data_IF_814482924228
#
_entry.id   IF_814482924228
#
_cell.length_a   1.000
_cell.length_b   1.000
_cell.length_c   1.000
_cell.angle_alpha   90.00
_cell.angle_beta   90.00
_cell.angle_gamma   90.00
#
_symmetry.space_group_name_H-M   'P 1'
#
loop_
_entity.id
_entity.type
_entity.pdbx_description
1 polymer ?
#
# COMPACT_ATOMS: atom_id res chain seq x y z
N UNK A 1 2.43 18.67 0.43
CA UNK A 1 2.84 17.63 2.07
C UNK A 1 3.92 18.65 2.74
N UNK A 2 3.51 18.51 4.06
CA UNK A 2 3.76 19.55 4.91
C UNK A 2 5.46 18.61 5.55
N UNK A 3 6.25 19.13 6.08
CA UNK A 3 7.65 18.85 6.54
C UNK A 3 7.84 17.33 7.00
N UNK A 4 6.43 17.05 7.35
CA UNK A 4 6.36 15.60 8.02
C UNK A 4 5.54 14.33 6.83
N UNK A 5 5.68 15.47 6.19
CA UNK A 5 4.25 14.08 5.02
C UNK A 5 5.86 13.28 3.99
N UNK A 6 5.15 12.12 3.98
CA UNK A 6 5.76 10.90 3.44
C UNK A 6 5.35 9.96 2.07
N UNK A 7 5.75 10.08 1.29
CA UNK A 7 5.35 8.64 -0.36
C UNK A 7 5.99 7.28 0.32
N UNK A 8 5.24 6.75 -0.13
CA UNK A 8 5.74 5.36 -0.60
C UNK A 8 6.09 4.68 -1.54
N UNK A 9 6.68 3.53 -1.52
CA UNK A 9 7.41 2.83 -2.93
C UNK A 9 6.08 2.37 -3.54
N UNK A 10 5.67 2.33 -5.08
CA UNK A 10 5.27 1.45 -5.67
C UNK A 10 5.16 -0.04 -5.48
N UNK A 11 4.68 -0.54 -4.98
CA UNK A 11 5.17 -1.88 -4.54
C UNK A 11 3.91 -2.84 -4.36
N UNK A 12 3.91 -3.42 -6.31
CA UNK A 12 2.51 -4.39 -6.09
C UNK A 12 3.10 -6.41 -5.39
N UNK A 13 1.84 -6.68 -4.67
CA UNK A 13 1.85 -8.03 -4.88
C UNK A 13 0.72 -8.16 -5.72
N UNK A 14 0.62 -10.29 -6.61
CA UNK A 14 -0.27 -10.33 -7.27
C UNK A 14 -0.89 -11.63 -6.40
N UNK A 15 -1.71 -11.60 -6.90
CA UNK A 15 -2.80 -13.57 -6.48
C UNK A 15 -3.59 -14.00 -6.94
N UNK A 16 -3.23 -14.87 -7.59
CA UNK A 16 -4.09 -15.57 -8.42
C UNK A 16 -4.62 -17.33 -8.27
N UNK A 17 -5.14 -18.46 -9.18
CA UNK A 17 -5.05 -19.17 -8.38
C UNK A 17 -3.59 -20.27 -8.69
N UNK A 18 -3.20 -19.75 -9.09
CA UNK A 18 -1.39 -20.76 -9.06
C UNK A 18 -0.79 -20.16 -8.18
N UNK A 19 -0.81 -19.09 -7.35
CA UNK A 19 0.16 -18.60 -6.36
C UNK A 19 0.26 -19.89 -5.18
N UNK A 20 0.89 -20.37 -4.40
CA UNK A 20 1.30 -20.80 -3.27
C UNK A 20 -0.39 -20.94 -2.35
N UNK A 21 -0.54 -21.79 -1.84
CA UNK A 21 -1.97 -22.31 -0.99
C UNK A 21 -1.13 -21.69 0.61
N UNK A 22 -2.02 -20.59 1.18
CA UNK A 22 -1.48 -20.64 2.85
C UNK A 22 -1.77 -21.92 3.51
N UNK A 23 -0.77 -22.51 4.62
CA UNK A 23 -0.59 -23.48 5.11
C UNK A 23 -2.07 -23.72 5.88
N UNK A 24 -2.35 -22.78 6.32
CA UNK A 24 -3.00 -22.37 7.65
C UNK A 24 -4.63 -22.19 7.12
N UNK A 25 -4.72 -21.45 5.59
CA UNK A 25 -5.82 -21.28 5.07
C UNK A 25 -5.68 -22.02 3.85
N UNK A 26 -6.55 -23.13 3.27
CA UNK A 26 -6.41 -23.57 2.28
C UNK A 26 -7.47 -22.89 1.03
N UNK A 27 -8.27 -22.24 1.76
CA UNK A 27 -9.16 -21.54 0.79
C UNK A 27 -8.24 -19.92 0.18
N UNK A 28 -7.10 -19.33 1.14
CA UNK A 28 -6.29 -18.61 0.76
C UNK A 28 -5.04 -18.88 0.02
N UNK A 29 -4.48 -18.02 -0.27
CA UNK A 29 -3.68 -18.19 -1.73
C UNK A 29 -2.56 -16.79 -1.43
N UNK A 30 -1.33 -17.28 -1.02
CA UNK A 30 -0.49 -16.41 -0.13
C UNK A 30 0.35 -15.31 -1.56
N UNK A 31 -0.19 -14.12 -1.40
CA UNK A 31 0.36 -13.14 -2.71
C UNK A 31 1.91 -13.19 -2.91
N UNK A 32 2.32 -12.95 -4.16
CA UNK A 32 3.73 -13.02 -4.11
C UNK A 32 3.75 -11.35 -4.88
N UNK A 33 5.11 -11.20 -3.97
CA UNK A 33 5.51 -9.46 -4.04
C UNK A 33 5.90 -9.54 -5.65
N UNK A 34 6.11 -8.84 -6.19
CA UNK A 34 6.92 -8.40 -7.59
C UNK A 34 8.27 -7.94 -6.85
N UNK A 35 8.85 -7.20 -5.83
CA UNK A 35 10.13 -7.12 -5.85
C UNK A 35 10.46 -8.17 -5.29
N UNK A 36 9.74 -9.12 -4.28
CA UNK A 36 10.84 -9.96 -4.21
C UNK A 36 11.34 -11.01 -4.95
N UNK A 37 10.54 -11.72 -5.75
CA UNK A 37 10.93 -12.30 -7.05
C UNK A 37 12.09 -11.80 -7.64
N UNK A 38 12.37 -10.72 -8.00
CA UNK A 38 13.52 -10.12 -8.78
C UNK A 38 14.54 -9.69 -7.63
N UNK A 39 14.45 -9.30 -5.91
CA UNK A 39 15.58 -9.50 -4.84
C UNK A 39 15.83 -10.79 -5.08
N UNK A 40 15.29 -11.83 -5.16
CA UNK A 40 15.98 -13.44 -4.70
C UNK A 40 16.61 -13.78 -6.14
N UNK A 41 15.96 -13.12 -7.83
CA UNK A 41 17.20 -13.68 -8.69
C UNK A 41 18.15 -12.76 -8.38
N UNK A 42 18.41 -11.48 -8.47
CA UNK A 42 19.34 -10.16 -7.94
C UNK A 42 20.30 -11.02 -7.07
N UNK A 43 20.08 -11.17 -5.78
CA UNK A 43 20.64 -11.93 -4.48
C UNK A 43 21.65 -13.51 -5.55
N UNK A 44 20.61 -13.93 -5.66
CA UNK A 44 21.24 -15.36 -6.31
C UNK A 44 22.07 -15.15 -7.36
N UNK A 45 22.00 -14.15 -8.51
CA UNK A 45 23.37 -13.37 -9.25
C UNK A 45 24.55 -12.58 -8.25
N UNK A 46 24.38 -12.49 -7.50
CA UNK A 46 25.26 -11.60 -6.48
C UNK A 46 26.26 -12.17 -5.43
N UNK A 47 25.36 -13.25 -4.36
CA UNK A 47 25.69 -14.34 -3.70
C UNK A 47 26.50 -15.30 -4.54
N UNK A 48 26.46 -16.03 -5.28
CA UNK A 48 26.88 -16.92 -5.98
C UNK A 48 28.17 -16.66 -6.80
N UNK A 49 28.21 -15.33 -7.07
CA UNK A 49 29.64 -14.75 -7.02
C UNK A 49 30.44 -15.06 -8.89
N UNK A 50 29.30 -15.15 -9.85
CA UNK A 50 29.54 -16.03 -11.09
C UNK A 50 28.43 -15.70 -11.85
N UNK A 51 28.81 -14.12 -12.71
CA UNK A 51 27.99 -14.07 -14.15
C UNK A 51 28.02 -14.77 -14.95
N UNK A 52 27.85 -16.73 -14.66
CA UNK A 52 27.26 -17.36 -15.64
C UNK A 52 25.99 -18.22 -15.91
N UNK A 53 25.45 -17.63 -17.11
CA UNK A 53 23.83 -18.03 -17.38
C UNK A 53 23.41 -19.54 -16.72
N UNK A 54 24.69 -20.02 -16.40
CA UNK A 54 23.88 -21.50 -15.77
C UNK A 54 23.62 -22.00 -14.43
N UNK A 55 24.10 -20.56 -13.54
CA UNK A 55 23.77 -20.66 -12.10
C UNK A 55 22.45 -19.67 -11.82
N UNK A 56 22.13 -18.60 -13.32
CA UNK A 56 21.02 -17.96 -13.11
C UNK A 56 19.83 -19.02 -13.26
N UNK A 57 20.16 -19.62 -14.51
CA UNK A 57 18.84 -21.04 -14.89
C UNK A 57 18.89 -21.39 -13.61
N UNK A 58 19.71 -21.81 -12.87
CA UNK A 58 19.17 -22.88 -12.15
C UNK A 58 18.75 -22.54 -10.42
N UNK A 59 18.46 -21.03 -10.58
CA UNK A 59 17.94 -20.41 -9.22
C UNK A 59 17.09 -19.97 -9.53
N UNK A 60 16.32 -19.76 -10.91
CA UNK A 60 15.20 -19.63 -11.63
C UNK A 60 14.53 -20.68 -11.65
N UNK A 61 15.21 -22.18 -12.18
CA UNK A 61 14.79 -23.73 -12.13
C UNK A 61 14.33 -23.61 -10.65
N UNK A 62 14.49 -23.14 -9.57
CA UNK A 62 14.44 -23.64 -8.24
C UNK A 62 12.94 -22.83 -7.93
N UNK A 63 13.28 -21.77 -7.97
CA UNK A 63 11.94 -20.32 -7.91
C UNK A 63 10.69 -21.41 -8.45
N UNK A 64 10.78 -21.61 -9.88
CA UNK A 64 9.50 -22.22 -10.49
C UNK A 64 9.17 -23.45 -10.11
N UNK A 65 9.75 -24.41 -9.47
CA UNK A 65 9.69 -25.37 -8.45
C UNK A 65 8.52 -25.45 -7.24
N UNK A 66 8.75 -24.24 -6.70
CA UNK A 66 8.24 -23.39 -5.35
C UNK A 66 6.70 -22.53 -5.99
N UNK A 67 7.16 -21.72 -6.99
CA UNK A 67 5.94 -20.65 -7.32
C UNK A 67 5.47 -21.17 -8.65
N UNK A 68 4.30 -21.35 -9.08
CA UNK A 68 3.95 -22.58 -10.55
C UNK A 68 4.67 -21.05 -11.50
N UNK A 69 4.52 -21.43 -12.11
CA UNK A 69 4.97 -20.72 -13.72
C UNK A 69 4.23 -19.92 -14.73
N UNK A 70 2.64 -20.04 -14.29
CA UNK A 70 1.67 -18.58 -14.53
C UNK A 70 1.60 -17.97 -13.50
N UNK A 71 1.87 -18.14 -12.17
CA UNK A 71 2.09 -16.97 -11.35
C UNK A 71 3.16 -15.92 -11.69
N UNK A 72 4.59 -16.71 -11.66
CA UNK A 72 5.70 -15.81 -12.56
C UNK A 72 5.49 -15.17 -13.18
N UNK A 73 4.73 -15.60 -14.63
CA UNK A 73 4.28 -14.89 -15.64
C UNK A 73 3.39 -13.63 -15.45
N UNK A 74 2.41 -13.80 -14.29
CA UNK A 74 1.42 -12.90 -14.07
C UNK A 74 2.40 -11.32 -13.46
N UNK A 75 3.20 -12.12 -12.03
CA UNK A 75 4.03 -11.56 -11.62
C UNK A 75 4.73 -9.91 -12.72
N UNK A 76 5.17 -11.29 -14.16
CA UNK A 76 6.39 -10.43 -14.51
C UNK A 76 5.19 -9.21 -15.65
N UNK A 77 3.90 -9.19 -16.03
CA UNK A 77 3.07 -8.74 -16.85
C UNK A 77 2.38 -7.49 -15.22
N UNK A 78 2.43 -8.01 -14.29
CA UNK A 78 1.99 -6.83 -13.11
C UNK A 78 2.95 -5.58 -13.22
N UNK A 79 4.71 -5.89 -13.05
CA UNK A 79 5.59 -5.43 -13.06
C UNK A 79 5.67 -4.31 -14.64
N UNK A 80 5.26 -4.89 -15.70
CA UNK A 80 5.51 -4.31 -16.85
C UNK A 80 4.38 -3.54 -16.67
N UNK A 81 3.27 -3.27 -16.52
CA UNK A 81 1.95 -2.84 -16.12
C UNK A 81 1.95 -1.88 -15.56
N UNK A 82 2.30 -2.13 -13.95
CA UNK A 82 2.56 -0.84 -13.15
C UNK A 82 3.81 -0.03 -13.61
N UNK A 83 4.70 -0.03 -14.14
CA UNK A 83 5.11 0.53 -15.12
C UNK A 83 5.34 1.44 -16.06
N UNK A 84 4.52 0.80 -16.77
CA UNK A 84 3.61 1.59 -18.02
C UNK A 84 2.63 2.38 -17.26
N UNK A 85 2.09 2.19 -16.54
CA UNK A 85 0.64 3.05 -15.72
C UNK A 85 1.55 4.41 -15.13
N UNK A 86 2.35 4.20 -14.44
CA UNK A 86 3.37 5.03 -13.83
C UNK A 86 4.03 5.83 -15.00
N UNK A 87 4.57 5.33 -15.73
CA UNK A 87 4.80 6.22 -17.03
C UNK A 87 3.68 7.30 -17.65
N UNK A 88 2.77 6.66 -17.67
CA UNK A 88 0.78 7.35 -18.05
C UNK A 88 0.60 8.38 -17.40
N UNK A 89 0.96 8.29 -15.86
CA UNK A 89 -0.02 8.83 -14.87
C UNK A 89 1.66 10.62 -14.82
N UNK A 90 2.62 10.33 -15.10
CA UNK A 90 3.65 11.14 -14.97
C UNK A 90 3.43 11.81 -16.34
N UNK A 91 3.00 11.20 -17.61
CA UNK A 91 2.92 11.78 -18.68
C UNK A 91 1.55 12.91 -18.29
N UNK A 92 1.09 12.75 -17.65
CA UNK A 92 -0.67 13.39 -17.22
C UNK A 92 -0.30 15.22 -16.81
N UNK A 93 1.02 15.02 -16.27
CA UNK A 93 1.71 16.12 -15.52
C UNK A 93 1.30 17.48 -16.97
N UNK A 94 1.28 18.76 -16.62
CA UNK A 94 0.49 19.80 -17.12
C UNK A 94 2.14 20.43 -17.89
N UNK A 95 3.07 19.84 -17.29
CA UNK A 95 4.61 20.25 -18.05
C UNK A 95 5.43 18.86 -18.10
N UNK A 96 6.10 18.90 -19.91
CA UNK A 96 6.46 17.46 -20.12
C UNK A 96 7.60 17.37 -19.15
N UNK A 97 7.82 16.32 -18.72
CA UNK A 97 8.97 15.81 -17.92
C UNK A 97 10.45 15.88 -19.16
N UNK A 98 11.78 16.11 -18.29
CA UNK A 98 12.83 16.15 -19.65
C UNK A 98 12.72 14.32 -20.14
N UNK A 99 13.51 14.54 -20.97
CA UNK A 99 14.07 12.89 -21.22
C UNK A 99 15.08 12.28 -20.54
N UNK A 100 14.71 10.82 -20.01
CA UNK A 100 15.00 9.60 -18.89
C UNK A 100 14.50 10.39 -17.73
N UNK A 101 13.94 11.45 -17.21
CA UNK A 101 13.39 11.38 -15.99
C UNK A 101 12.06 11.06 -15.22
N UNK A 102 11.24 10.09 -16.62
CA UNK A 102 10.34 9.70 -16.07
C UNK A 102 10.57 8.16 -16.05
N UNK A 103 11.87 7.83 -16.46
CA UNK A 103 12.10 6.20 -16.34
C UNK A 103 12.70 6.32 -15.23
N UNK A 104 13.42 7.66 -15.06
CA UNK A 104 14.19 7.75 -13.32
C UNK A 104 13.13 7.62 -12.20
N UNK A 105 12.25 8.47 -12.04
CA UNK A 105 11.47 8.36 -11.29
C UNK A 105 10.67 7.29 -11.09
N UNK A 106 10.54 6.33 -12.30
CA UNK A 106 9.82 5.07 -11.87
C UNK A 106 10.09 4.45 -11.40
N UNK A 107 11.67 4.06 -11.87
CA UNK A 107 12.65 3.40 -11.38
C UNK A 107 13.10 3.30 -9.93
N UNK A 108 13.10 4.87 -9.51
CA UNK A 108 13.10 4.76 -7.92
C UNK A 108 12.07 4.28 -7.08
N UNK A 109 11.09 4.78 -7.68
CA UNK A 109 9.50 4.41 -6.96
C UNK A 109 8.66 2.86 -7.08
N UNK A 110 10.08 2.04 -7.78
CA UNK A 110 9.52 0.95 -8.35
C UNK A 110 10.39 -0.39 -8.18
N UNK A 111 11.69 0.17 -8.12
CA UNK A 111 12.97 -0.67 -7.66
C UNK A 111 14.17 -0.47 -6.65
N UNK A 112 13.87 0.76 -6.73
CA UNK A 112 15.11 1.18 -5.74
C UNK A 112 15.27 1.30 -4.05
N UNK A 113 13.80 1.34 -3.77
CA UNK A 113 13.71 1.14 -2.64
C UNK A 113 13.25 0.31 -1.95
N UNK A 114 14.54 -0.68 -1.04
CA UNK A 114 14.64 -1.95 -1.10
C UNK A 114 14.01 -2.13 0.68
N UNK A 115 13.11 -1.77 0.83
CA UNK A 115 12.12 -2.19 1.97
C UNK A 115 10.28 -1.91 0.84
N UNK A 116 9.61 -2.86 1.60
CA UNK A 116 8.05 -2.29 1.12
C UNK A 116 7.44 -1.35 2.19
N UNK A 117 7.69 -1.13 3.10
CA UNK A 117 7.81 0.05 3.62
C UNK A 117 8.78 1.48 3.92
N UNK A 118 8.95 1.37 2.76
CA UNK A 118 10.51 2.74 2.67
C UNK A 118 9.65 4.10 3.16
N UNK A 119 9.87 5.10 3.63
CA UNK A 119 8.87 6.66 3.79
C UNK A 119 10.03 6.86 3.29
N UNK A 120 9.40 7.60 2.44
CA UNK A 120 10.33 8.52 1.33
C UNK A 120 9.55 10.32 1.44
N UNK A 121 10.51 10.54 2.25
CA UNK A 121 10.90 11.97 2.55
C UNK A 121 10.55 12.80 1.52
N UNK A 122 10.26 14.24 1.70
CA UNK A 122 9.90 15.17 1.33
C UNK A 122 11.63 15.47 0.34
N UNK A 123 12.75 15.43 1.21
CA UNK A 123 13.89 15.93 0.49
C UNK A 123 14.45 14.84 0.01
N UNK A 124 14.59 13.34 -0.07
CA UNK A 124 14.79 12.08 -0.70
C UNK A 124 13.79 12.64 -1.80
N UNK A 125 12.11 12.74 -2.38
CA UNK A 125 11.65 13.07 -3.54
C UNK A 125 12.02 13.74 -4.11
N UNK A 126 12.78 15.14 -3.51
CA UNK A 126 13.31 16.17 -4.07
C UNK A 126 14.32 15.92 -4.63
N UNK A 127 15.34 15.27 -4.22
CA UNK A 127 16.64 15.40 -4.44
C UNK A 127 17.14 14.39 -5.30
N UNK A 128 16.73 12.83 -4.42
CA UNK A 128 16.91 11.74 -5.10
C UNK A 128 16.29 11.29 -6.02
N UNK A 129 14.94 11.25 -6.56
CA UNK A 129 13.96 10.68 -7.16
C UNK A 129 13.69 11.85 -8.01
N UNK A 130 13.90 13.13 -7.65
CA UNK A 130 14.05 14.02 -8.82
C UNK A 130 12.18 14.46 -9.12
N UNK A 131 11.56 14.58 -8.07
CA UNK A 131 9.96 14.60 -8.35
C UNK A 131 9.90 16.25 -8.07
N UNK A 132 8.90 16.82 -8.59
CA UNK A 132 8.43 18.28 -8.54
C UNK A 132 8.07 18.39 -7.09
N UNK A 133 8.67 18.68 -6.16
CA UNK A 133 8.03 19.51 -5.14
C UNK A 133 8.44 20.52 -5.15
N UNK A 134 7.18 21.14 -4.21
CA UNK A 134 7.12 22.50 -3.99
C UNK A 134 7.25 22.97 -2.35
N UNK A 135 7.69 23.64 -1.65
CA UNK A 135 7.97 23.74 -0.24
C UNK A 135 6.71 24.92 -0.10
N UNK A 136 6.19 24.77 1.03
CA UNK A 136 5.34 25.46 1.37
C UNK A 136 5.81 26.68 2.21
N UNK A 137 5.67 27.95 2.23
CA UNK A 137 5.83 28.75 3.17
C UNK A 137 5.50 28.26 4.50
N UNK A 138 5.70 29.08 5.48
CA UNK A 138 4.99 28.78 6.99
C UNK A 138 3.76 29.03 7.04
N UNK A 139 3.52 29.84 6.63
CA UNK A 139 1.52 30.29 6.85
C UNK A 139 1.19 29.05 6.40
N UNK A 140 1.15 28.73 4.68
CA UNK A 140 0.16 27.48 4.41
C UNK A 140 0.62 26.22 4.66
N UNK A 141 2.15 25.76 5.42
CA UNK A 141 2.68 24.67 6.30
C UNK A 141 1.40 24.39 7.83
N UNK A 142 1.21 25.54 8.32
CA UNK A 142 0.64 25.52 9.70
C UNK A 142 -0.62 24.67 8.95
N UNK A 143 -1.50 25.56 8.22
CA UNK A 143 -2.66 25.93 7.86
C UNK A 143 -2.74 24.13 7.16
N UNK A 144 -1.71 23.23 6.18
CA UNK A 144 -1.49 21.77 5.91
C UNK A 144 -1.89 20.88 6.88
N UNK A 145 -0.72 21.76 7.95
CA UNK A 145 -1.13 20.81 9.28
C UNK A 145 -2.32 20.55 10.13
N UNK A 146 -2.83 21.83 10.60
CA UNK A 146 -4.21 21.51 11.02
C UNK A 146 -5.05 21.00 10.42
N UNK A 147 -4.99 21.20 8.39
CA UNK A 147 -6.36 20.68 8.04
C UNK A 147 -6.17 19.16 8.43
N UNK A 148 -4.60 18.55 8.08
CA UNK A 148 -4.49 17.14 8.93
C UNK A 148 -4.74 16.72 10.32
N UNK A 149 -4.90 17.78 10.94
CA UNK A 149 -4.85 17.37 12.66
C UNK A 149 -6.37 17.35 12.57
N UNK A 150 -7.40 17.98 11.89
CA UNK A 150 -8.39 17.92 12.26
C UNK A 150 -9.05 16.55 11.32
N UNK A 151 -8.52 16.43 9.87
CA UNK A 151 -8.68 15.13 9.43
C UNK A 151 -8.59 13.93 10.50
N UNK A 152 -7.55 13.54 11.22
CA UNK A 152 -6.74 12.69 12.23
C UNK A 152 -7.60 12.79 13.55
N UNK A 153 -8.56 14.00 13.71
CA UNK A 153 -9.32 13.72 14.93
C UNK A 153 -10.79 13.30 14.76
N UNK A 154 -11.10 13.08 13.17
CA UNK A 154 -12.55 13.18 12.66
C UNK A 154 -12.89 11.42 12.21
N UNK A 155 -11.15 11.31 11.85
CA UNK A 155 -10.79 9.77 11.73
C UNK A 155 -10.69 8.90 12.25
N UNK A 156 -10.24 9.37 13.94
CA UNK A 156 -9.70 9.09 15.25
C UNK A 156 -8.47 8.11 14.67
N UNK A 157 -7.56 8.64 13.90
CA UNK A 157 -6.42 7.95 13.01
C UNK A 157 -5.03 7.66 14.61
N UNK A 158 -5.49 8.56 15.68
CA UNK A 158 -4.87 8.48 17.24
C UNK A 158 -5.17 7.13 17.71
N UNK A 159 -6.65 6.49 17.62
CA UNK A 159 -6.89 5.42 18.61
C UNK A 159 -7.31 4.37 17.47
N UNK A 160 -6.09 2.73 18.17
CA UNK A 160 -6.51 2.00 17.78
C UNK A 160 -8.54 1.73 17.70
N UNK A 161 -8.72 0.90 16.72
CA UNK A 161 -9.96 0.38 16.80
C UNK A 161 -10.44 -0.86 17.43
N UNK A 162 -10.65 -0.37 18.85
CA UNK A 162 -10.83 -2.00 19.51
C UNK A 162 -12.35 -2.01 19.98
N UNK A 163 -13.55 -2.83 18.75
CA UNK A 163 -14.47 -2.83 19.48
C UNK A 163 -14.66 -3.52 20.69
N UNK A 164 -13.98 -4.19 21.05
CA UNK A 164 -14.11 -4.85 22.37
C UNK A 164 -14.03 -4.10 23.80
N UNK A 165 -13.04 -3.36 23.57
CA UNK A 165 -13.15 -2.11 24.89
C UNK A 165 -14.23 -1.34 25.51
N UNK A 166 -14.99 -0.32 23.92
CA UNK A 166 -16.25 -0.31 23.35
C UNK A 166 -17.36 -0.82 24.32
N UNK A 167 -17.70 -2.57 23.99
CA UNK A 167 -18.41 -3.54 24.48
C UNK A 167 -19.42 -2.97 25.36
N UNK A 168 -20.14 -2.01 26.13
CA UNK A 168 -20.86 -2.01 27.11
C UNK A 168 -21.92 -3.24 26.90
N UNK A 169 -22.11 -4.07 27.69
CA UNK A 169 -22.91 -5.75 27.92
C UNK A 169 -22.89 -6.59 26.64
N UNK A 170 -23.71 -7.01 26.32
CA UNK A 170 -23.73 -8.36 25.36
C UNK A 170 -23.26 -7.81 23.88
N UNK A 171 -24.31 -6.83 23.62
CA UNK A 171 -24.42 -5.78 22.27
C UNK A 171 -24.45 -4.49 21.94
N UNK A 172 -23.50 -4.23 20.99
CA UNK A 172 -23.66 -2.69 20.91
C UNK A 172 -23.27 -2.34 19.04
N UNK A 173 -24.00 -1.57 19.22
CA UNK A 173 -24.30 -0.85 18.00
C UNK A 173 -22.69 0.35 17.63
N UNK A 174 -22.47 0.60 16.55
CA UNK A 174 -21.32 1.18 16.16
C UNK A 174 -21.22 1.77 14.68
N UNK A 175 -20.86 3.04 14.82
CA UNK A 175 -20.44 3.62 13.26
C UNK A 175 -19.05 4.72 13.12
N UNK A 176 -18.52 4.55 12.28
CA UNK A 176 -17.43 4.88 11.94
C UNK A 176 -16.51 5.45 10.55
N UNK A 177 -16.30 6.17 11.23
CA UNK A 177 -15.80 7.10 9.74
C UNK A 177 -14.31 6.53 9.34
N UNK A 178 -14.48 6.48 7.64
CA UNK A 178 -13.12 5.60 7.37
C UNK A 178 -12.40 6.12 6.26
N UNK A 179 -13.32 6.94 5.75
CA UNK A 179 -12.55 8.16 4.72
C UNK A 179 -13.40 9.46 4.56
N UNK A 180 -12.71 10.58 3.80
CA UNK A 180 -13.73 11.98 4.19
C UNK A 180 -12.77 12.02 2.00
N UNK A 181 -14.02 12.49 1.58
CA UNK A 181 -13.92 13.10 0.15
C UNK A 181 -14.58 14.55 0.44
N UNK A 182 -13.55 15.74 0.32
CA UNK A 182 -14.10 17.31 0.79
C UNK A 182 -14.36 18.05 -0.61
N UNK A 183 -14.60 19.02 -1.05
CA UNK A 183 -14.49 19.77 -2.11
C UNK A 183 -15.53 21.48 -1.38
N UNK A 184 -15.17 22.36 -2.53
CA UNK A 184 -15.66 23.78 -1.91
C UNK A 184 -17.62 23.59 -2.05
N UNK A 185 -17.81 22.26 -2.42
CA UNK A 185 -19.46 22.35 -1.82
C UNK A 185 -19.73 21.63 -1.01
N UNK A 186 -18.90 20.84 -0.33
CA UNK A 186 -19.40 19.92 0.94
C UNK A 186 -17.88 19.20 1.37
N UNK A 187 -18.68 17.88 1.90
CA UNK A 187 -17.93 17.04 2.95
C UNK A 187 -18.48 15.48 2.63
N UNK A 188 -18.21 14.42 2.58
CA UNK A 188 -19.05 13.55 2.29
C UNK A 188 -17.91 12.62 3.10
N UNK A 189 -18.46 11.39 3.82
CA UNK A 189 -17.72 10.27 4.85
C UNK A 189 -18.22 9.04 4.21
N UNK A 190 -16.88 8.41 4.31
CA UNK A 190 -17.53 6.71 3.84
C UNK A 190 -17.35 6.31 5.17
N UNK A 191 -18.66 5.68 5.63
CA UNK A 191 -18.73 5.07 7.02
C UNK A 191 -19.26 3.44 7.17
N UNK A 192 -18.80 2.92 7.52
CA UNK A 192 -19.17 1.89 8.09
C UNK A 192 -19.67 1.81 9.35
N UNK A 193 -21.36 0.93 9.38
CA UNK A 193 -22.30 1.24 10.65
C UNK A 193 -22.20 -0.57 10.44
N UNK A 194 -22.36 -0.74 11.81
CA UNK A 194 -22.62 -2.25 12.13
C UNK A 194 -22.93 -2.63 13.70
N UNK A 195 -23.21 -4.11 14.05
CA UNK A 195 -22.85 -4.57 15.68
C UNK A 195 -21.73 -5.18 16.01
N UNK A 196 -21.69 -4.74 17.21
CA UNK A 196 -20.44 -5.98 17.73
C UNK A 196 -21.05 -6.58 18.60
N UNK A 197 -20.91 -8.11 19.26
CA UNK A 197 -21.58 -8.97 20.26
C UNK A 197 -20.83 -9.97 20.83
N UNK A 198 -21.01 -9.87 21.79
CA UNK A 198 -19.77 -10.62 22.80
C UNK A 198 -20.55 -12.33 22.51
N UNK A 199 -19.53 -13.17 21.85
CA UNK A 199 -19.85 -14.56 21.71
C UNK A 199 -18.88 -15.13 22.32
N UNK A 200 -19.49 -16.67 23.58
CA UNK A 200 -18.83 -17.49 24.28
C UNK A 200 -17.97 -18.23 23.04
N UNK A 201 -16.55 -17.55 23.08
CA UNK A 201 -15.63 -17.86 22.12
C UNK A 201 -14.65 -19.10 23.39
N UNK A 202 -14.10 -19.88 22.96
CA UNK A 202 -13.14 -21.16 23.48
C UNK A 202 -12.34 -20.11 24.26
N UNK A 203 -11.52 -18.98 23.49
CA UNK A 203 -10.79 -17.80 24.13
C UNK A 203 -11.47 -16.51 24.52
N UNK A 204 -10.71 -16.63 26.01
CA UNK A 204 -11.46 -15.21 26.46
C UNK A 204 -11.06 -14.02 25.55
N UNK A 205 -11.60 -13.10 25.37
CA UNK A 205 -11.83 -11.45 25.07
C UNK A 205 -12.39 -11.49 23.47
N UNK A 206 -12.29 -12.32 22.58
CA UNK A 206 -12.82 -12.34 21.32
C UNK A 206 -14.30 -11.95 21.39
N UNK A 207 -14.62 -10.58 20.39
CA UNK A 207 -15.71 -10.38 20.46
C UNK A 207 -15.82 -10.73 18.58
N UNK A 208 -17.32 -10.52 18.52
CA UNK A 208 -17.83 -10.77 16.95
C UNK A 208 -18.17 -9.47 16.19
N UNK A 209 -17.42 -8.94 14.90
CA UNK A 209 -17.81 -7.80 14.38
C UNK A 209 -18.72 -7.87 13.26
N UNK A 210 -19.80 -7.17 13.14
CA UNK A 210 -20.60 -7.53 11.88
C UNK A 210 -20.73 -6.00 11.56
N UNK A 211 -20.67 -5.91 10.45
CA UNK A 211 -20.73 -4.84 9.36
C UNK A 211 -21.84 -4.85 8.72
N UNK A 212 -23.27 -4.21 8.92
CA UNK A 212 -24.42 -4.52 8.16
C UNK A 212 -24.47 -3.46 7.56
N UNK A 213 -23.88 -2.02 7.38
CA UNK A 213 -23.89 -0.87 5.66
C UNK A 213 -23.04 -0.62 5.88
N UNK A 214 -22.60 -0.24 5.03
CA UNK A 214 -21.20 0.61 4.02
C UNK A 214 -21.34 1.31 2.94
N UNK A 215 -21.02 2.61 3.52
CA UNK A 215 -21.38 3.40 2.22
C UNK A 215 -21.02 5.40 2.48
N UNK A 216 -21.52 5.95 1.61
CA UNK A 216 -21.40 7.56 1.25
C UNK A 216 -22.26 7.93 2.35
N UNK A 217 -21.68 9.24 2.93
CA UNK A 217 -22.99 9.75 3.62
C UNK A 217 -22.08 11.34 3.55
N UNK A 218 -23.15 12.26 3.22
CA UNK A 218 -23.06 13.95 3.03
C UNK A 218 -22.93 14.13 5.29
N UNK A 219 -22.16 15.23 5.19
CA UNK A 219 -21.60 15.30 6.83
C UNK A 219 -21.93 16.68 6.58
N UNK A 220 -21.57 17.63 5.92
CA UNK A 220 -21.80 19.11 5.56
C UNK A 220 -21.61 19.75 4.53
#
# INVERSE_FOLDING_TARGET
MGKMGELGPIDPSVVNAFNPQDPNNPAARIPVNIEDVYSYLALAGEKAGVCSNDQQVKAFTLLVERIHPLALGNVHRNYLLIRSLAKKLLAMHQQPLREGRSEHIVDNLTEKLYAHNHMISRREASEEITLNVTIPDSNLESVLWMLFQDYAEELALSEPFNPAENLSGNRMDFEVTSGIVESMYGSDGFVFSGVVERRDFPEPGKVNVNILKQGWKTMS
#
